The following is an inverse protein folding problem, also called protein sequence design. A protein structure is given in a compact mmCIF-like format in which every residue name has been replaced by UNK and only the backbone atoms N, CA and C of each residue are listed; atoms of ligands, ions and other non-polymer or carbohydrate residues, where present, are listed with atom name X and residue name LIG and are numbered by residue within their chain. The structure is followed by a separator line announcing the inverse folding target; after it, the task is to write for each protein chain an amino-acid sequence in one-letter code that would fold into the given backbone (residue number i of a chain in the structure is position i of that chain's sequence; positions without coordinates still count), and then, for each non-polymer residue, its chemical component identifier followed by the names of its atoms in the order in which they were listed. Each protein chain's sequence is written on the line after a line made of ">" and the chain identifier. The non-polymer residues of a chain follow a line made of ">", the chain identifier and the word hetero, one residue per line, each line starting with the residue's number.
data_IF_976772285923
#
_entry.id   IF_976772285923
#
_cell.length_a   1.000
_cell.length_b   1.000
_cell.length_c   1.000
_cell.angle_alpha   90.00
_cell.angle_beta   90.00
_cell.angle_gamma   90.00
#
_symmetry.space_group_name_H-M   'P 1'
#
loop_
_entity.id
_entity.type
_entity.pdbx_description
1 polymer ?
#
# COMPACT_ATOMS: atom_id res chain seq x y z
N UNK A 1 -9.00 1.98 7.78
CA UNK A 1 -9.82 3.18 8.69
C UNK A 1 -9.59 4.46 7.66
N UNK A 2 -11.06 5.29 7.69
CA UNK A 2 -11.24 6.39 6.78
C UNK A 2 -11.18 7.57 8.31
N UNK A 3 -10.02 8.86 8.53
CA UNK A 3 -10.27 9.68 9.06
C UNK A 3 -10.36 10.97 7.84
N UNK A 4 -11.07 11.73 9.07
CA UNK A 4 -11.03 13.53 7.98
C UNK A 4 -10.07 14.43 8.92
N UNK A 5 -9.05 15.37 8.43
CA UNK A 5 -8.17 15.88 9.05
C UNK A 5 -8.22 17.45 8.55
N UNK A 6 -8.37 18.14 9.67
CA UNK A 6 -8.49 19.67 9.41
C UNK A 6 -6.96 20.18 9.56
N UNK A 7 -6.81 20.76 8.17
CA UNK A 7 -5.47 20.95 7.48
C UNK A 7 -4.77 22.52 7.54
N UNK A 8 -6.15 23.09 7.19
CA UNK A 8 -6.32 24.67 7.61
C UNK A 8 -7.48 25.10 7.62
N UNK A 9 -7.85 26.17 8.46
CA UNK A 9 -9.46 26.37 9.08
C UNK A 9 -10.64 26.35 7.78
N UNK A 10 -11.46 25.39 7.83
CA UNK A 10 -12.19 25.03 6.70
C UNK A 10 -11.73 23.90 5.75
N UNK A 11 -10.37 23.80 5.45
CA UNK A 11 -10.12 22.85 4.59
C UNK A 11 -9.38 21.47 5.20
N UNK A 12 -10.11 20.66 4.67
CA UNK A 12 -10.41 18.94 5.07
C UNK A 12 -9.72 18.08 3.93
N UNK A 13 -8.82 17.29 4.72
CA UNK A 13 -8.49 16.33 3.78
C UNK A 13 -8.98 14.23 4.75
N UNK A 14 -9.45 14.03 3.87
CA UNK A 14 -9.70 12.43 3.96
C UNK A 14 -8.62 11.77 3.61
N UNK A 15 -8.44 10.82 5.01
CA UNK A 15 -7.24 10.15 4.61
C UNK A 15 -7.91 8.22 4.88
N UNK A 16 -7.77 7.58 4.12
CA UNK A 16 -7.86 5.91 4.15
C UNK A 16 -6.99 5.33 4.28
N UNK A 17 -6.40 4.78 5.84
CA UNK A 17 -5.53 3.64 5.88
C UNK A 17 -5.73 2.63 6.08
N UNK A 18 -5.12 1.39 5.30
CA UNK A 18 -4.92 0.22 5.37
C UNK A 18 -3.91 -0.86 5.82
N UNK A 19 -4.19 -1.95 6.17
CA UNK A 19 -3.28 -2.85 6.16
C UNK A 19 -3.92 -4.06 5.75
N UNK A 20 -3.88 -4.23 4.45
CA UNK A 20 -3.89 -5.48 3.49
C UNK A 20 -4.16 -7.15 3.59
N UNK A 21 -4.37 -7.94 3.59
CA UNK A 21 -4.23 -9.23 3.98
C UNK A 21 -2.48 -9.58 3.87
N UNK A 22 -1.80 -9.81 4.15
CA UNK A 22 -0.78 -10.44 4.22
C UNK A 22 -0.40 -12.12 3.49
N UNK A 23 0.14 -12.02 2.14
CA UNK A 23 0.43 -13.57 1.54
C UNK A 23 0.82 -14.53 2.65
N UNK A 24 1.08 -14.29 4.18
CA UNK A 24 1.61 -15.04 4.90
C UNK A 24 3.00 -15.68 4.73
N UNK A 25 3.87 -15.18 3.88
CA UNK A 25 5.01 -15.47 3.33
C UNK A 25 5.85 -15.80 4.82
N UNK A 26 6.33 -15.55 5.91
CA UNK A 26 6.52 -15.69 7.05
C UNK A 26 6.28 -17.43 7.16
N UNK A 27 4.66 -17.87 6.77
CA UNK A 27 4.50 -19.00 7.56
C UNK A 27 5.18 -19.97 6.80
N UNK A 28 5.14 -19.77 5.37
CA UNK A 28 5.90 -20.58 4.20
C UNK A 28 7.21 -20.88 4.32
N UNK A 29 7.80 -19.91 4.77
CA UNK A 29 9.53 -19.70 5.18
C UNK A 29 9.70 -21.08 5.91
N UNK A 30 9.01 -21.07 6.83
CA UNK A 30 9.26 -21.65 8.36
C UNK A 30 9.18 -23.47 8.00
N UNK A 31 8.40 -23.34 6.89
CA UNK A 31 8.55 -24.72 5.91
C UNK A 31 9.47 -24.88 5.45
N UNK A 32 10.14 -24.10 4.33
CA UNK A 32 11.27 -23.80 3.20
C UNK A 32 12.80 -23.48 4.13
N UNK A 33 12.58 -23.31 5.76
CA UNK A 33 14.00 -23.02 6.24
C UNK A 33 14.46 -24.61 7.25
N UNK A 34 13.52 -25.76 7.05
CA UNK A 34 13.34 -27.17 7.46
C UNK A 34 14.12 -27.99 6.98
N UNK A 35 14.66 -27.61 5.53
CA UNK A 35 15.18 -28.75 4.58
C UNK A 35 14.50 -30.14 3.88
N UNK A 36 13.18 -29.85 4.62
CA UNK A 36 12.11 -30.82 4.53
C UNK A 36 11.23 -30.80 3.50
N UNK A 37 11.07 -29.51 2.72
CA UNK A 37 10.26 -29.63 1.47
C UNK A 37 10.11 -27.94 1.15
N UNK A 38 11.07 -27.86 0.13
CA UNK A 38 11.61 -26.77 -0.21
C UNK A 38 10.25 -26.88 -1.61
N UNK A 39 9.71 -27.67 -1.82
CA UNK A 39 9.18 -27.83 -2.93
C UNK A 39 7.36 -27.39 -2.46
N UNK A 40 6.83 -27.81 -1.03
CA UNK A 40 6.01 -28.15 -0.28
C UNK A 40 5.69 -26.48 0.10
N UNK A 41 7.13 -25.72 0.30
CA UNK A 41 7.46 -23.98 0.84
C UNK A 41 6.97 -23.55 -0.39
N UNK A 42 6.94 -23.70 -1.54
CA UNK A 42 6.59 -22.94 -2.67
C UNK A 42 5.24 -23.22 -2.83
N UNK A 43 4.73 -24.26 -3.16
CA UNK A 43 3.64 -24.63 -3.04
C UNK A 43 2.31 -23.98 -2.57
N UNK A 44 2.85 -24.04 -1.12
CA UNK A 44 1.98 -23.42 0.07
C UNK A 44 2.27 -21.97 -0.52
N UNK A 45 3.43 -21.69 -0.51
CA UNK A 45 3.57 -20.17 -0.28
C UNK A 45 2.62 -19.10 -1.78
N UNK A 46 2.50 -20.47 -2.68
CA UNK A 46 1.69 -19.57 -3.92
C UNK A 46 0.59 -19.87 -3.90
N UNK A 47 -0.13 -20.70 -2.75
CA UNK A 47 -1.39 -20.89 -2.91
C UNK A 47 -1.81 -19.41 -1.80
N UNK A 48 -0.69 -19.49 -0.36
CA UNK A 48 -1.29 -18.63 0.67
C UNK A 48 -1.14 -17.27 0.01
N UNK A 49 -0.21 -17.48 -1.41
CA UNK A 49 -0.49 -15.80 -2.64
C UNK A 49 -1.48 -15.73 -2.88
N UNK A 50 -2.00 -16.88 -3.58
CA UNK A 50 -3.35 -16.64 -4.47
C UNK A 50 -4.51 -16.16 -3.30
N UNK A 51 -4.95 -16.99 -1.82
CA UNK A 51 -5.93 -16.69 -1.62
C UNK A 51 -5.66 -15.16 -0.77
N UNK A 52 -4.57 -14.61 -0.48
CA UNK A 52 -3.87 -13.10 0.01
C UNK A 52 -4.41 -12.51 -1.19
N UNK A 53 -4.22 -12.59 -2.35
CA UNK A 53 -4.60 -11.61 -3.74
C UNK A 53 -6.13 -11.68 -3.42
N UNK A 54 -6.84 -13.02 -3.85
CA UNK A 54 -8.13 -12.60 -3.61
C UNK A 54 -8.79 -11.74 -2.70
N UNK A 55 -8.60 -11.98 -1.16
CA UNK A 55 -8.80 -11.29 -0.23
C UNK A 55 -8.61 -10.00 -0.47
N UNK A 56 -7.84 -9.40 -0.80
CA UNK A 56 -6.88 -8.09 -0.41
C UNK A 56 -7.98 -7.35 -2.25
N UNK A 57 -8.40 -8.06 -2.97
CA UNK A 57 -9.16 -7.37 -4.00
C UNK A 57 -10.41 -7.34 -3.76
N UNK A 58 -10.74 -7.64 -2.59
CA UNK A 58 -11.96 -7.58 -1.95
C UNK A 58 -11.79 -6.62 -1.04
N UNK A 59 -10.89 -6.65 -0.54
CA UNK A 59 -10.88 -5.19 0.65
C UNK A 59 -10.31 -4.33 -0.44
N UNK A 60 -9.81 -4.07 -1.27
CA UNK A 60 -9.63 -2.91 -1.90
C UNK A 60 -11.18 -2.37 -2.67
N UNK A 61 -12.01 -3.53 -3.01
CA UNK A 61 -12.89 -3.27 -3.73
C UNK A 61 -14.08 -2.18 -2.30
N UNK A 62 -14.02 -2.72 -1.35
CA UNK A 62 -14.95 -2.24 -0.58
C UNK A 62 -14.24 -1.15 -0.29
N UNK A 63 -13.14 -0.62 0.21
CA UNK A 63 -12.03 0.66 0.76
C UNK A 63 -12.93 2.25 -0.63
N UNK A 64 -12.49 0.60 -1.89
CA UNK A 64 -12.85 1.84 -3.08
C UNK A 64 -14.05 2.70 -3.09
N UNK A 65 -15.42 2.04 -2.77
CA UNK A 65 -16.73 2.59 -2.95
C UNK A 65 -16.22 3.82 -1.69
N UNK A 66 -15.84 4.00 -0.86
CA UNK A 66 -15.61 4.92 0.28
C UNK A 66 -15.09 6.26 -0.36
N UNK A 67 -13.96 5.55 -0.95
CA UNK A 67 -12.92 6.52 -1.83
C UNK A 67 -13.59 7.53 -2.87
N UNK A 68 -14.65 6.70 -3.75
CA UNK A 68 -15.58 7.25 -4.59
C UNK A 68 -16.25 8.06 -3.81
N UNK A 69 -17.37 8.08 -2.64
CA UNK A 69 -17.79 8.50 -2.01
C UNK A 69 -17.37 10.17 -1.95
N UNK A 70 -16.11 9.89 -1.52
CA UNK A 70 -15.35 10.97 -0.91
C UNK A 70 -15.11 12.27 -1.97
N UNK A 71 -14.33 11.21 -3.16
CA UNK A 71 -14.37 12.20 -4.41
C UNK A 71 -15.29 12.73 -4.94
N UNK A 72 -17.19 11.83 -4.97
CA UNK A 72 -17.91 12.61 -5.24
C UNK A 72 -18.43 13.77 -4.41
N UNK A 73 -18.20 14.11 -3.31
CA UNK A 73 -18.16 15.23 -2.40
C UNK A 73 -17.11 15.82 -2.48
N UNK A 74 -16.29 16.15 -3.59
CA UNK A 74 -15.15 17.00 -3.65
C UNK A 74 -14.02 16.97 -2.80
N UNK A 75 -14.31 16.14 -1.71
CA UNK A 75 -13.60 16.13 -0.58
C UNK A 75 -11.63 15.55 -1.13
N UNK A 76 -10.34 16.38 -0.92
CA UNK A 76 -9.19 15.88 -0.90
C UNK A 76 -8.75 14.70 -0.50
N UNK A 77 -8.42 13.15 -1.26
CA UNK A 77 -7.99 12.41 0.00
C UNK A 77 -6.73 11.67 -0.63
N UNK A 78 -6.29 11.09 0.73
CA UNK A 78 -5.27 10.00 0.38
C UNK A 78 -5.34 8.54 0.83
N UNK A 79 -5.05 8.02 0.05
CA UNK A 79 -5.23 6.02 0.74
C UNK A 79 -3.62 5.74 0.97
N UNK A 80 -3.09 5.28 1.90
CA UNK A 80 -1.91 4.67 2.58
C UNK A 80 -1.43 3.79 3.74
N UNK A 81 -0.78 2.69 3.10
CA UNK A 81 -0.36 1.90 4.54
C UNK A 81 0.23 0.79 3.85
N UNK A 82 0.11 -0.54 4.41
CA UNK A 82 0.73 -1.86 3.87
C UNK A 82 -0.17 -2.29 3.59
N UNK A 83 0.22 -2.20 1.75
CA UNK A 83 -1.15 -3.07 0.79
C UNK A 83 -1.04 -4.41 0.49
N UNK A 84 0.39 -4.89 1.14
CA UNK A 84 1.51 -6.04 0.63
C UNK A 84 0.91 -7.06 -0.52
N UNK A 85 0.85 -5.73 -1.67
CA UNK A 85 0.68 -6.38 -2.81
C UNK A 85 1.76 -4.83 -3.77
N UNK A 86 2.14 -5.57 -5.04
CA UNK A 86 3.17 -4.90 -5.46
C UNK A 86 1.95 -3.70 -6.65
N UNK A 87 2.88 -2.45 -6.91
CA UNK A 87 2.75 -1.49 -7.50
C UNK A 87 1.84 -1.49 -8.92
N UNK A 88 1.26 -2.71 -9.62
CA UNK A 88 0.81 -2.89 -10.42
C UNK A 88 -0.51 -4.09 -10.00
N UNK A 89 -0.72 -4.79 -8.81
CA UNK A 89 -1.67 -5.87 -8.82
C UNK A 89 -2.72 -5.13 -9.03
N UNK A 90 -4.05 -6.22 -8.93
CA UNK A 90 -5.58 -5.46 -9.41
C UNK A 90 -5.81 -4.74 -7.98
N UNK A 91 -5.39 -5.30 -6.85
CA UNK A 91 -5.78 -4.64 -5.91
C UNK A 91 -5.24 -2.97 -5.54
N UNK A 92 -3.80 -2.77 -6.09
CA UNK A 92 -3.63 -1.44 -6.02
C UNK A 92 -4.23 -0.53 -7.16
N UNK A 93 -4.19 -1.56 -8.34
CA UNK A 93 -4.77 -0.47 -9.38
C UNK A 93 -6.50 -0.55 -9.25
N UNK A 94 -6.69 -1.12 -8.33
CA UNK A 94 -8.46 -0.74 -7.94
C UNK A 94 -8.52 0.07 -7.22
N UNK A 95 -7.59 0.57 -5.79
CA UNK A 95 -7.65 1.32 -5.27
C UNK A 95 -6.99 2.87 -5.82
N UNK A 96 -6.04 3.14 -6.56
CA UNK A 96 -5.63 3.12 -7.15
C UNK A 96 -6.90 4.82 -7.88
N UNK A 97 -7.95 3.62 -8.82
CA UNK A 97 -8.61 4.19 -10.10
C UNK A 97 -7.97 4.97 -11.11
N UNK A 98 -8.78 5.76 -11.60
CA UNK A 98 -8.23 6.63 -12.61
C UNK A 98 -8.23 8.16 -11.62
N UNK A 99 -8.20 8.31 -10.65
CA UNK A 99 -8.46 9.79 -9.94
C UNK A 99 -7.75 9.64 -8.98
N UNK A 100 -6.69 8.54 -8.77
CA UNK A 100 -5.69 8.62 -7.95
C UNK A 100 -4.37 8.65 -8.43
N UNK A 101 -2.97 9.39 -8.17
CA UNK A 101 -2.11 9.10 -8.21
C UNK A 101 -1.26 8.34 -7.31
N UNK A 102 -0.15 7.79 -7.67
CA UNK A 102 1.15 6.80 -6.83
C UNK A 102 1.63 7.61 -6.65
N UNK A 103 2.15 7.96 -4.96
CA UNK A 103 3.29 9.45 -4.78
C UNK A 103 4.29 8.83 -5.29
N UNK A 104 4.85 7.57 -5.01
CA UNK A 104 6.36 7.18 -5.09
C UNK A 104 6.75 7.55 -6.70
N UNK A 105 5.48 6.83 -7.65
CA UNK A 105 5.89 7.08 -9.19
C UNK A 105 5.96 8.56 -9.64
N UNK A 106 5.16 9.73 -8.94
CA UNK A 106 5.41 11.13 -9.30
C UNK A 106 6.26 11.73 -9.01
N UNK A 107 6.65 11.24 -7.85
CA UNK A 107 7.75 12.10 -7.37
C UNK A 107 9.41 10.95 -6.42
N UNK A 108 9.21 9.85 -6.35
CA UNK A 108 10.15 9.04 -5.96
C UNK A 108 11.35 8.74 -7.23
N UNK A 109 12.64 8.54 -6.20
CA UNK A 109 13.19 7.86 -7.00
C UNK A 109 14.28 6.44 -6.65
N UNK A 110 14.37 5.91 -7.72
CA UNK A 110 14.69 4.35 -7.98
C UNK A 110 13.04 3.35 -7.49
N UNK A 111 13.36 2.30 -7.16
CA UNK A 111 12.14 1.12 -7.08
C UNK A 111 11.44 1.18 -5.80
N UNK A 112 11.97 2.24 -4.64
CA UNK A 112 11.15 2.58 -3.60
C UNK A 112 10.57 1.47 -2.55
N UNK A 113 11.56 0.49 -2.30
CA UNK A 113 11.26 -1.03 -1.23
C UNK A 113 11.48 -0.11 -0.07
N UNK A 114 10.19 -0.75 0.31
CA UNK A 114 9.45 -0.57 1.94
C UNK A 114 9.37 -1.59 2.61
N UNK A 115 9.94 -2.68 1.92
CA UNK A 115 9.94 -3.81 2.64
C UNK A 115 11.64 -4.70 2.19
N UNK A 116 11.89 -5.09 3.74
CA UNK A 116 13.64 -5.66 3.38
C UNK A 116 13.13 -7.66 4.42
N UNK A 117 12.85 -8.14 3.70
CA UNK A 117 12.81 -9.31 4.78
C UNK A 117 13.05 -10.81 3.32
N UNK A 118 13.71 -11.57 4.26
CA UNK A 118 14.19 -12.91 3.26
C UNK A 118 15.18 -12.59 1.42
N UNK A 119 15.83 -11.58 1.88
CA UNK A 119 16.31 -11.32 0.86
C UNK A 119 16.09 -11.04 -0.68
N UNK A 120 14.90 -10.35 -0.11
CA UNK A 120 13.53 -10.34 -0.86
C UNK A 120 13.32 -8.44 -0.81
N UNK A 121 13.60 -7.64 -1.61
CA UNK A 121 13.03 -6.35 -1.34
C UNK A 121 11.84 -5.90 -1.75
N UNK A 122 10.84 -5.26 -1.47
CA UNK A 122 9.75 -5.18 -2.13
C UNK A 122 9.04 -3.69 -2.04
N UNK A 123 8.00 -2.99 -2.26
CA UNK A 123 7.66 -1.94 -2.27
C UNK A 123 6.48 -2.52 -2.08
N UNK A 124 5.64 -2.30 -0.67
CA UNK A 124 4.45 -3.03 -0.15
C UNK A 124 3.68 -2.12 0.90
N UNK A 125 4.08 -0.99 0.96
CA UNK A 125 3.83 0.87 1.51
C UNK A 125 3.60 1.35 0.41
N UNK A 126 2.38 2.09 0.30
CA UNK A 126 1.88 2.92 -0.58
C UNK A 126 0.96 4.04 -0.26
N UNK A 127 1.05 4.98 -1.13
CA UNK A 127 0.60 6.13 -0.65
C UNK A 127 -0.26 6.65 -1.82
N UNK A 128 -1.48 6.85 -2.24
CA UNK A 128 -2.28 7.22 -3.37
C UNK A 128 -2.99 8.59 -3.04
N UNK A 129 -2.79 9.75 -3.67
CA UNK A 129 -3.66 10.76 -3.11
C UNK A 129 -4.81 11.52 -4.64
N UNK A 130 -5.28 12.50 -4.24
CA UNK A 130 -6.16 13.25 -5.29
C UNK A 130 -5.74 13.84 -5.87
N UNK A 131 -6.22 14.51 -6.76
CA UNK A 131 -5.97 15.80 -7.66
C UNK A 131 -5.44 17.24 -6.98
N UNK A 132 -6.53 17.13 -5.77
CA UNK A 132 -6.42 18.57 -5.02
C UNK A 132 -5.32 18.66 -4.37
N UNK A 133 -4.44 17.54 -4.29
CA UNK A 133 -3.45 17.80 -3.58
C UNK A 133 -1.89 17.36 -4.48
N UNK A 134 -1.09 18.45 -4.26
CA UNK A 134 0.30 18.74 -5.15
C UNK A 134 1.21 17.69 -3.95
N UNK A 135 2.14 16.80 -4.66
CA UNK A 135 3.45 16.07 -3.76
C UNK A 135 4.18 17.16 -3.93
N UNK A 136 4.81 17.29 -2.75
CA UNK A 136 6.04 18.03 -2.89
C UNK A 136 6.89 17.79 -2.51
N UNK A 137 7.40 16.06 -2.08
CA UNK A 137 8.30 15.18 -1.88
C UNK A 137 7.84 13.64 -1.14
N UNK A 138 8.62 13.23 -1.45
CA UNK A 138 8.49 11.54 -1.71
C UNK A 138 10.26 10.63 -0.78
N UNK A 139 9.76 10.40 0.32
CA UNK A 139 11.16 9.54 0.35
C UNK A 139 10.72 8.19 1.10
N UNK A 140 11.75 7.56 1.18
CA UNK A 140 11.67 6.00 2.20
C UNK A 140 12.64 6.34 3.19
N UNK A 141 12.00 6.60 4.12
CA UNK A 141 13.71 6.49 5.23
C UNK A 141 14.11 5.00 5.83
N UNK A 142 15.63 5.22 5.49
CA UNK A 142 16.54 4.17 5.70
C UNK A 142 16.68 4.33 7.24
N UNK A 143 15.92 3.01 7.64
CA UNK A 143 16.05 2.59 9.01
C UNK A 143 16.20 1.04 9.18
N UNK A 144 16.54 0.60 10.57
CA UNK A 144 16.46 -0.96 10.83
C UNK A 144 15.12 -1.06 12.10
N UNK A 145 14.16 -0.07 12.42
CA UNK A 145 13.85 -0.42 13.51
C UNK A 145 12.76 -1.07 12.56
N UNK A 146 12.41 -1.52 11.95
CA UNK A 146 10.89 -2.60 11.23
C UNK A 146 11.92 -3.52 10.48
N UNK A 147 11.69 -4.46 9.53
CA UNK A 147 11.31 -5.14 8.48
C UNK A 147 10.97 -4.23 7.65
N UNK A 148 9.71 -3.43 7.74
CA UNK A 148 9.29 -2.18 7.13
C UNK A 148 10.07 -0.64 7.06
N UNK A 149 10.25 -0.17 5.85
CA UNK A 149 10.44 1.20 6.29
C UNK A 149 9.85 2.22 6.11
N UNK A 150 9.82 3.61 6.59
CA UNK A 150 8.51 4.43 6.46
C UNK A 150 8.34 4.98 4.75
N UNK A 151 7.62 5.26 4.51
CA UNK A 151 7.14 5.68 3.29
C UNK A 151 6.77 7.36 3.88
N UNK A 152 7.28 8.31 3.66
CA UNK A 152 6.39 9.55 3.70
C UNK A 152 6.20 10.41 2.47
N UNK A 153 5.53 10.90 2.31
CA UNK A 153 5.29 12.30 1.24
C UNK A 153 4.45 13.16 1.84
N UNK A 154 5.16 14.77 1.50
CA UNK A 154 4.99 15.96 1.71
C UNK A 154 3.71 16.86 0.88
N UNK A 155 2.44 16.70 1.55
CA UNK A 155 1.61 17.61 0.06
C UNK A 155 1.41 18.98 0.60
N UNK A 156 0.99 19.75 -0.75
CA UNK A 156 0.24 20.95 -0.50
C UNK A 156 -0.99 20.68 -0.79
N UNK A 157 -1.69 21.33 -0.21
CA UNK A 157 -3.50 21.70 -0.83
C UNK A 157 -3.34 22.45 -2.09
N UNK A 158 -4.12 22.21 -2.38
CA UNK A 158 -4.06 23.37 -4.24
C UNK A 158 -5.33 24.70 -3.98
#
# INVERSE_FOLDING_TARGET
>A
MSAEFEVEPNKWVTVFSGHLRSSAYSTARRYMDKDASWFDGISLYKRNYEIGKRIRDYEARNVRRFIDEAHAEGKPVIVTGDLNDWCRSDCFETLMGSDLKDAWWEGGNGFGWTYFGWNLRLRLNHILYSDELELTDVEVIDTDLSDHKPLIANFKLK
#
